data_IF_732890232870
#
_entry.id   IF_732890232870
#
_cell.length_a   1.000
_cell.length_b   1.000
_cell.length_c   1.000
_cell.angle_alpha   90.00
_cell.angle_beta   90.00
_cell.angle_gamma   90.00
#
_symmetry.space_group_name_H-M   'P 1'
#
loop_
_entity.id
_entity.type
_entity.pdbx_description
1 polymer ?
#
# COMPACT_ATOMS: atom_id res chain seq x y z
N UNK A 1 -9.00 -2.55 9.99
CA UNK A 1 -8.84 -1.90 8.88
C UNK A 1 -10.04 -1.91 8.01
N UNK A 2 -10.23 -0.80 6.97
CA UNK A 2 -11.64 -0.96 6.34
C UNK A 2 -10.47 -1.63 4.65
N UNK A 3 -9.98 -1.26 4.23
CA UNK A 3 -9.36 -1.50 2.79
C UNK A 3 -7.53 -1.63 2.99
N UNK A 4 -7.26 -1.71 1.74
CA UNK A 4 -5.64 -2.76 1.47
C UNK A 4 -4.41 -1.52 2.74
N UNK A 5 -3.92 -2.33 2.89
CA UNK A 5 -2.06 -1.88 3.56
C UNK A 5 -1.25 -2.33 2.15
N UNK A 6 -0.42 -1.48 2.65
CA UNK A 6 1.39 -1.85 1.71
C UNK A 6 1.85 -1.60 3.05
N UNK A 7 2.90 -2.39 3.59
CA UNK A 7 4.23 -2.72 4.05
C UNK A 7 5.62 -2.27 3.25
N UNK A 8 6.39 -1.37 3.55
CA UNK A 8 7.29 -1.24 2.82
C UNK A 8 8.77 -1.16 3.46
N UNK A 9 9.45 -2.21 3.35
CA UNK A 9 10.94 -2.02 3.85
C UNK A 9 11.87 -1.56 2.96
N UNK A 10 12.57 -0.44 3.69
CA UNK A 10 13.54 0.10 2.65
C UNK A 10 14.86 0.33 4.15
N UNK A 11 15.92 0.65 3.23
CA UNK A 11 17.37 0.36 3.50
C UNK A 11 17.77 1.87 3.70
N UNK A 12 17.79 2.09 4.77
CA UNK A 12 18.32 3.70 5.30
C UNK A 12 19.46 3.52 5.71
N UNK A 13 20.58 3.03 5.35
CA UNK A 13 22.20 3.35 5.42
C UNK A 13 22.48 2.56 6.42
N UNK A 14 22.26 1.34 6.70
CA UNK A 14 22.83 0.28 7.19
C UNK A 14 21.70 -0.41 8.18
N UNK A 15 20.83 0.39 8.35
CA UNK A 15 19.53 0.19 9.22
C UNK A 15 18.31 -0.14 8.34
N UNK A 16 17.05 -0.56 8.37
CA UNK A 16 16.33 -0.93 8.22
C UNK A 16 15.17 0.35 8.47
N UNK A 17 14.19 0.66 7.68
CA UNK A 17 12.92 1.05 8.15
C UNK A 17 11.61 0.63 7.66
N UNK A 18 10.39 0.14 8.48
CA UNK A 18 9.21 -0.36 7.61
C UNK A 18 8.40 1.17 7.73
N UNK A 19 7.38 1.17 6.46
CA UNK A 19 6.31 2.47 6.54
C UNK A 19 5.30 1.31 6.34
N UNK A 20 4.01 1.91 6.43
CA UNK A 20 2.90 1.42 6.24
C UNK A 20 1.91 2.15 5.74
N UNK A 21 1.19 1.77 3.95
CA UNK A 21 0.55 3.04 3.64
C UNK A 21 -1.00 2.02 3.29
N UNK A 22 -1.96 2.72 4.29
CA UNK A 22 -3.02 1.77 4.37
C UNK A 22 -4.29 3.30 3.57
N UNK A 23 -5.25 2.24 3.01
CA UNK A 23 -5.97 2.88 2.62
C UNK A 23 -7.43 3.00 3.97
N UNK A 24 -7.32 4.56 4.70
CA UNK A 24 -8.10 5.07 5.61
C UNK A 24 -9.42 5.33 5.80
N UNK A 25 -10.30 4.69 4.44
CA UNK A 25 -11.36 5.12 4.34
C UNK A 25 -12.23 3.49 3.60
N UNK A 26 -13.42 3.51 3.95
CA UNK A 26 -14.21 2.25 3.19
C UNK A 26 -14.30 2.13 1.98
N UNK A 27 -14.34 1.70 0.84
CA UNK A 27 -14.47 1.85 -0.57
C UNK A 27 -13.24 2.13 -1.07
N UNK A 28 -11.89 2.51 -0.27
CA UNK A 28 -10.48 2.99 -0.60
C UNK A 28 -10.03 1.59 -1.31
N UNK A 29 -8.68 1.91 -1.57
CA UNK A 29 -7.74 0.88 -1.86
C UNK A 29 -6.57 1.88 -2.27
N UNK A 30 -5.51 0.23 -1.90
CA UNK A 30 -3.71 0.90 -1.76
C UNK A 30 -3.42 0.38 -3.37
N UNK A 31 -3.18 1.27 -4.25
CA UNK A 31 -2.07 0.90 -5.68
C UNK A 31 -0.27 1.08 -5.70
N UNK A 32 -0.15 0.38 -6.32
CA UNK A 32 1.71 0.19 -6.30
C UNK A 32 1.85 0.42 -7.98
N UNK A 33 2.68 1.17 -8.10
CA UNK A 33 3.48 1.16 -9.12
C UNK A 33 4.65 1.36 -8.99
N UNK A 34 5.54 0.85 -10.21
CA UNK A 34 7.31 0.87 -10.23
C UNK A 34 7.38 1.39 -11.64
N UNK A 35 8.26 2.64 -11.19
CA UNK A 35 8.84 2.48 -12.95
C UNK A 35 9.71 4.02 -12.14
N UNK A 36 11.05 4.09 -13.31
CA UNK A 36 11.65 5.54 -13.45
C UNK A 36 12.18 5.18 -12.35
N UNK A 37 12.75 4.08 -11.48
CA UNK A 37 13.96 4.17 -10.33
C UNK A 37 12.69 4.31 -8.96
N UNK A 38 11.78 4.53 -9.15
CA UNK A 38 10.63 4.79 -7.74
C UNK A 38 9.73 4.12 -7.92
N UNK A 39 9.14 3.27 -6.55
CA UNK A 39 8.40 3.14 -6.07
C UNK A 39 7.22 3.51 -5.44
N UNK A 40 6.19 3.70 -6.17
CA UNK A 40 4.90 5.07 -5.80
C UNK A 40 3.63 3.89 -5.31
N UNK A 41 3.20 4.42 -4.13
CA UNK A 41 2.12 3.03 -3.51
C UNK A 41 1.82 5.05 -2.75
N UNK A 42 -0.03 4.10 -3.41
CA UNK A 42 -1.27 5.71 -3.61
C UNK A 42 -2.12 5.14 -3.10
N UNK A 43 -2.95 5.56 -2.03
CA UNK A 43 -4.33 5.83 -1.64
C UNK A 43 -5.10 6.07 -2.40
N UNK A 44 -6.14 5.32 -3.05
CA UNK A 44 -7.08 5.91 -4.27
C UNK A 44 -8.30 5.79 -3.60
N UNK A 45 -9.09 6.76 -3.86
CA UNK A 45 -10.67 6.31 -3.73
C UNK A 45 -11.11 5.32 -4.62
N UNK A 46 -12.53 4.73 -4.52
CA UNK A 46 -13.49 3.90 -5.37
C UNK A 46 -13.24 4.43 -7.19
N UNK A 47 -13.42 5.25 -7.16
CA UNK A 47 -13.37 5.75 -8.40
C UNK A 47 -11.67 5.95 -9.38
N UNK A 48 -10.54 5.74 -8.42
CA UNK A 48 -9.41 5.84 -8.73
C UNK A 48 -8.75 7.07 -8.55
N UNK A 49 -9.24 8.14 -7.96
CA UNK A 49 -8.59 9.27 -7.25
C UNK A 49 -7.64 9.37 -6.59
N UNK A 50 -6.29 9.92 -6.60
CA UNK A 50 -5.01 9.67 -5.79
C UNK A 50 -5.60 10.71 -4.09
N UNK A 51 -5.40 10.34 -3.67
CA UNK A 51 -5.85 10.96 -1.59
C UNK A 51 -4.39 11.27 -1.03
N UNK A 52 -3.74 10.04 -1.37
CA UNK A 52 -2.24 9.96 -0.32
C UNK A 52 -1.28 9.69 -1.22
N UNK A 53 0.10 10.03 -1.50
CA UNK A 53 0.69 9.63 -2.37
C UNK A 53 2.30 9.30 -1.46
N UNK A 54 2.88 7.97 -1.39
CA UNK A 54 4.11 7.83 -0.78
C UNK A 54 4.97 7.30 -1.82
N UNK A 55 6.03 7.58 -2.01
CA UNK A 55 7.15 7.47 -3.12
C UNK A 55 8.78 7.00 -2.55
N UNK A 56 9.49 6.19 -3.02
CA UNK A 56 10.72 5.42 -2.88
C UNK A 56 11.52 5.51 -3.30
N UNK A 57 12.93 5.64 -3.51
CA UNK A 57 13.25 5.03 -4.46
C UNK A 57 13.41 3.55 -4.50
N UNK A 58 13.36 2.91 -5.89
CA UNK A 58 13.13 1.49 -6.03
C UNK A 58 14.46 1.00 -5.10
N UNK A 59 15.72 1.70 -5.87
CA UNK A 59 16.91 0.98 -5.68
C UNK A 59 17.40 0.75 -3.86
N UNK A 60 16.51 1.51 -3.16
CA UNK A 60 16.48 1.39 -1.06
C UNK A 60 15.16 0.59 -0.99
N UNK A 61 14.52 -0.29 -1.45
CA UNK A 61 13.19 -0.40 -1.04
C UNK A 61 13.89 -2.26 -1.39
N UNK A 62 13.82 -2.73 0.17
CA UNK A 62 14.14 -3.96 0.40
C UNK A 62 12.67 -4.75 0.30
N UNK A 63 11.58 -4.94 0.61
CA UNK A 63 10.78 -5.19 0.37
C UNK A 63 9.09 -4.57 0.56
N UNK A 64 8.76 -5.02 -0.61
CA UNK A 64 7.06 -4.54 -0.75
C UNK A 64 6.04 -5.96 -0.08
N UNK A 65 5.10 -5.94 0.60
CA UNK A 65 4.21 -6.59 1.10
C UNK A 65 2.57 -5.83 1.09
N UNK A 66 1.99 -6.65 0.07
CA UNK A 66 0.78 -6.05 -0.01
C UNK A 66 -0.17 -6.84 0.76
N UNK A 67 -0.76 -6.39 1.60
CA UNK A 67 -2.00 -7.15 2.35
C UNK A 67 -3.23 -6.44 2.35
N UNK A 68 -3.88 -7.39 1.13
CA UNK A 68 -5.46 -7.31 0.31
C UNK A 68 -6.60 -7.45 2.02
N UNK A 69 -7.47 -6.94 2.22
CA UNK A 69 -8.47 -6.65 2.47
C UNK A 69 -9.41 -7.91 1.79
N UNK A 70 -9.97 -8.73 2.75
CA UNK A 70 -10.36 -9.43 1.90
C UNK A 70 -12.22 -9.20 1.93
N UNK A 71 -12.12 -8.84 0.52
CA UNK A 71 -13.72 -8.38 0.13
C UNK A 71 -14.27 -9.59 -0.42
N UNK A 72 -13.83 -10.67 0.00
CA UNK A 72 -15.07 -11.42 -0.65
C UNK A 72 -16.67 -11.72 0.24
N UNK A 73 -17.22 -11.62 -0.83
CA UNK A 73 -18.62 -12.09 -0.07
C UNK A 73 -19.37 -12.97 0.93
N UNK A 74 -18.22 -13.79 0.67
CA UNK A 74 -18.23 -15.06 1.28
C UNK A 74 -17.60 -14.99 3.00
N UNK A 75 -16.69 -13.74 3.27
CA UNK A 75 -16.36 -13.46 4.72
C UNK A 75 -17.48 -12.52 5.15
N UNK A 76 -18.68 -11.70 4.54
CA UNK A 76 -19.97 -11.02 5.16
C UNK A 76 -20.68 -12.11 6.23
N UNK A 77 -20.73 -13.22 5.71
CA UNK A 77 -21.59 -14.74 6.39
C UNK A 77 -20.90 -15.37 7.29
N UNK A 78 -19.53 -14.39 7.88
CA UNK A 78 -19.09 -15.30 8.94
C UNK A 78 -19.26 -14.58 10.10
N UNK A 79 -20.39 -13.48 10.16
CA UNK A 79 -20.31 -12.78 11.29
C UNK A 79 -22.10 -12.57 11.60
#
# INVERSE_FOLDING_TARGET
MRGDRVEIVVDAGGTTRTYDVEATRAGRRVEVSVGRGVVEVVEVTRTGAPVRTARFMASKVLALVEHPVSTSPLDEERE
#
